data_IF_419549778900
#
_entry.id   IF_419549778900
#
_cell.length_a   1.000
_cell.length_b   1.000
_cell.length_c   1.000
_cell.angle_alpha   90.00
_cell.angle_beta   90.00
_cell.angle_gamma   90.00
#
_symmetry.space_group_name_H-M   'P 1'
#
loop_
_entity.id
_entity.type
_entity.pdbx_description
1 polymer ?
#
# COMPACT_ATOMS: atom_id res chain seq x y z
N UNK A 1 12.70 -5.68 -8.95
CA UNK A 1 12.18 -5.51 -8.21
C UNK A 1 11.09 -4.71 -8.45
N UNK A 2 10.01 -4.39 -7.25
CA UNK A 2 8.86 -3.71 -7.81
C UNK A 2 8.88 -2.14 -7.49
N UNK A 3 9.80 -2.12 -6.29
CA UNK A 3 10.07 -0.58 -5.67
C UNK A 3 9.20 0.31 -5.65
N UNK A 4 9.20 1.28 -5.03
CA UNK A 4 8.40 2.54 -5.16
C UNK A 4 7.50 3.06 -3.75
N UNK A 5 6.97 3.86 -3.54
CA UNK A 5 6.73 4.88 -1.97
C UNK A 5 5.69 5.29 -2.62
N UNK A 6 4.65 5.22 -1.85
CA UNK A 6 3.19 5.95 -1.89
C UNK A 6 2.27 5.90 -1.35
N UNK A 7 2.03 7.43 -0.56
CA UNK A 7 1.04 7.56 0.11
C UNK A 7 -0.60 7.68 0.07
N UNK A 8 -1.26 6.78 0.85
CA UNK A 8 -2.55 6.24 0.51
C UNK A 8 -3.40 7.34 0.69
N UNK A 9 -4.50 8.18 -0.75
CA UNK A 9 -5.11 8.52 -0.95
C UNK A 9 -6.64 8.70 0.44
N UNK A 10 -6.68 9.20 1.64
CA UNK A 10 -7.57 9.02 2.77
C UNK A 10 -7.17 9.88 3.87
N UNK A 11 -7.88 9.94 4.86
CA UNK A 11 -7.95 10.74 6.16
C UNK A 11 -7.30 9.19 6.84
N UNK A 12 -7.54 7.87 6.62
CA UNK A 12 -7.56 6.56 7.10
C UNK A 12 -9.27 6.87 8.37
N UNK A 13 -9.57 5.66 9.02
CA UNK A 13 -10.70 6.22 9.87
C UNK A 13 -9.79 6.94 10.84
N UNK A 14 -10.97 7.91 11.09
CA UNK A 14 -10.81 8.86 12.12
C UNK A 14 -11.42 8.28 13.38
N UNK A 15 -11.89 7.14 13.84
CA UNK A 15 -12.44 7.04 14.63
C UNK A 15 -11.69 6.28 15.51
N UNK A 16 -10.30 6.15 15.06
CA UNK A 16 -8.86 5.45 15.62
C UNK A 16 -7.90 6.08 15.39
N UNK A 17 -7.27 7.29 15.94
CA UNK A 17 -5.57 8.25 15.60
C UNK A 17 -4.19 7.21 16.26
N UNK A 18 -3.41 7.41 15.65
CA UNK A 18 -2.15 6.95 15.48
C UNK A 18 -1.54 8.34 15.70
N UNK A 19 -1.42 9.24 16.30
CA UNK A 19 -0.31 11.05 16.10
C UNK A 19 -1.28 11.52 16.10
N UNK A 20 -1.98 11.67 15.69
CA UNK A 20 -3.30 12.81 15.45
C UNK A 20 -3.74 12.46 14.04
N UNK A 21 -3.07 11.53 13.25
CA UNK A 21 -3.92 10.98 12.04
C UNK A 21 -4.58 9.72 12.13
N UNK A 22 -5.59 9.17 11.14
CA UNK A 22 -6.40 8.17 11.10
C UNK A 22 -5.92 7.06 10.51
N UNK A 23 -6.20 5.81 11.33
CA UNK A 23 -5.52 4.56 10.85
C UNK A 23 -5.79 4.21 9.99
N UNK A 24 -5.14 2.91 9.23
CA UNK A 24 -5.49 2.76 7.65
C UNK A 24 -6.32 1.26 8.40
N UNK A 25 -7.65 0.44 7.50
CA UNK A 25 -7.95 -0.43 8.00
C UNK A 25 -7.68 -1.38 6.71
N UNK A 26 -7.73 -2.49 7.33
CA UNK A 26 -7.90 -3.78 6.50
C UNK A 26 -8.80 -4.07 5.36
N UNK A 27 -8.62 -3.86 3.97
CA UNK A 27 -8.67 -3.93 2.15
C UNK A 27 -8.85 -2.50 2.29
N UNK A 28 -8.49 -1.27 2.71
CA UNK A 28 -7.82 0.61 2.26
C UNK A 28 -6.90 0.02 1.33
N UNK A 29 -5.80 -0.78 1.42
CA UNK A 29 -4.50 -0.90 0.19
C UNK A 29 -4.93 -1.89 -0.69
N UNK A 30 -6.31 -2.94 -1.00
CA UNK A 30 -6.74 -3.48 -1.85
C UNK A 30 -6.53 -2.63 -3.20
N UNK A 31 -6.47 -3.34 -4.53
CA UNK A 31 -5.75 -2.27 -5.34
C UNK A 31 -5.64 -1.30 -5.63
N UNK A 32 -4.55 -1.08 -4.78
CA UNK A 32 -4.10 0.15 -4.85
C UNK A 32 -3.32 0.32 -5.96
N UNK A 33 -2.26 0.86 -6.64
CA UNK A 33 -1.43 1.10 -7.24
C UNK A 33 -0.20 2.27 -6.95
N UNK A 34 1.34 1.58 -7.47
CA UNK A 34 2.64 2.51 -7.29
C UNK A 34 2.41 2.74 -8.61
N UNK A 35 2.25 3.90 -8.91
CA UNK A 35 2.49 4.55 -10.50
C UNK A 35 4.01 3.93 -11.00
N UNK A 36 3.67 4.40 -12.29
CA UNK A 36 5.44 4.55 -12.81
C UNK A 36 5.30 6.41 -13.32
N UNK A 37 6.87 6.30 -13.57
CA UNK A 37 7.18 7.45 -13.73
C UNK A 37 6.37 8.23 -15.39
N UNK A 38 5.57 7.38 -15.99
CA UNK A 38 5.09 7.62 -17.28
C UNK A 38 3.59 7.68 -16.98
N UNK A 39 3.23 7.06 -15.66
CA UNK A 39 1.60 7.14 -15.40
C UNK A 39 1.92 7.11 -13.90
N UNK A 40 1.82 8.21 -13.00
CA UNK A 40 2.27 9.25 -11.86
C UNK A 40 0.36 8.94 -11.25
N UNK A 41 0.37 8.00 -9.83
CA UNK A 41 -1.04 8.42 -9.11
C UNK A 41 -1.14 9.21 -8.15
N UNK A 42 -1.90 9.38 -7.37
CA UNK A 42 -2.27 10.32 -6.53
C UNK A 42 -0.95 10.21 -5.01
N UNK A 43 -0.21 10.62 -4.24
CA UNK A 43 0.01 10.15 -3.40
C UNK A 43 1.25 9.59 -3.77
N UNK A 44 2.15 9.56 -5.04
CA UNK A 44 3.01 9.25 -5.59
C UNK A 44 4.39 9.69 -4.43
N UNK A 45 5.32 9.18 -4.11
CA UNK A 45 6.88 9.65 -3.63
C UNK A 45 7.86 9.04 -4.62
N UNK A 46 7.57 7.61 -4.96
CA UNK A 46 8.72 6.93 -5.80
C UNK A 46 8.05 6.54 -6.28
N UNK A 47 8.54 6.43 -7.96
CA UNK A 47 7.56 5.50 -8.90
C UNK A 47 8.06 3.62 -8.80
N UNK A 48 7.27 3.17 -9.23
CA UNK A 48 7.47 1.38 -9.45
C UNK A 48 8.30 1.77 -10.76
N UNK A 49 9.45 1.08 -10.60
CA UNK A 49 10.62 0.59 -11.48
C UNK A 49 10.09 -0.15 -12.35
N UNK A 50 9.23 -1.17 -12.17
CA UNK A 50 8.42 -2.31 -12.95
C UNK A 50 8.51 -1.86 -14.14
N UNK A 51 8.88 -2.68 -15.42
CA UNK A 51 8.55 -2.47 -16.56
C UNK A 51 8.33 -3.85 -17.41
N UNK A 52 7.34 -3.71 -17.77
CA UNK A 52 6.90 -4.98 -19.17
C UNK A 52 7.86 -5.82 -19.89
N UNK A 53 7.60 -6.31 -19.98
CA UNK A 53 9.25 -7.20 -21.45
C UNK A 53 8.99 -6.18 -22.51
N UNK A 54 8.49 -5.51 -22.49
CA UNK A 54 8.91 -4.33 -23.77
C UNK A 54 8.91 -3.10 -23.41
N UNK A 55 9.83 -3.03 -22.10
CA UNK A 55 10.84 -1.97 -21.92
C UNK A 55 9.42 -0.73 -21.04
N UNK A 56 8.06 -1.01 -21.48
CA UNK A 56 7.38 -0.18 -21.27
C UNK A 56 6.59 -0.27 -19.63
N UNK A 57 6.80 1.26 -18.94
CA UNK A 57 6.84 1.37 -17.49
C UNK A 57 5.75 0.67 -17.13
N UNK A 58 5.44 0.11 -16.27
CA UNK A 58 3.98 -0.45 -15.45
C UNK A 58 3.79 -0.38 -14.42
N UNK A 59 2.58 0.01 -13.92
CA UNK A 59 2.31 -0.02 -12.39
C UNK A 59 2.64 -1.04 -11.42
N UNK A 60 3.11 -1.08 -10.30
CA UNK A 60 2.89 -1.93 -9.63
C UNK A 60 1.47 -2.02 -8.76
N UNK A 61 1.15 -3.40 -8.39
CA UNK A 61 -0.86 -3.12 -7.99
C UNK A 61 -0.72 -3.76 -6.88
N UNK A 62 -1.63 -3.27 -6.17
CA UNK A 62 -1.54 -4.38 -4.57
C UNK A 62 -2.36 -5.59 -5.22
N UNK A 63 -2.32 -6.39 -4.64
CA UNK A 63 -3.11 -7.94 -4.90
C UNK A 63 -4.11 -7.96 -3.67
N UNK A 64 -5.49 -8.41 -3.66
CA UNK A 64 -6.26 -8.55 -2.60
C UNK A 64 -5.69 -9.95 -1.88
N UNK A 65 -5.10 -9.61 -0.21
CA UNK A 65 -4.56 -10.95 0.66
C UNK A 65 -4.84 -10.11 1.62
N UNK A 66 -5.20 -11.38 2.33
CA UNK A 66 -5.25 -11.10 3.76
C UNK A 66 -3.87 -10.53 4.28
N UNK A 67 -3.72 -9.86 4.58
CA UNK A 67 -1.84 -8.51 4.67
C UNK A 67 -1.61 -9.35 6.08
N UNK A 68 -0.39 -10.13 6.37
CA UNK A 68 0.29 -10.28 7.37
C UNK A 68 0.59 -9.42 8.05
N UNK A 69 0.65 -9.54 9.26
CA UNK A 69 0.84 -8.00 10.78
C UNK A 69 -0.45 -7.60 11.01
N UNK A 70 -1.93 -8.41 10.30
CA UNK A 70 -3.08 -7.83 10.77
C UNK A 70 -3.25 -8.16 12.29
N UNK A 71 -3.66 -6.54 12.95
CA UNK A 71 -4.62 -7.05 14.42
C UNK A 71 -5.98 -7.41 14.46
N UNK A 72 -6.49 -8.33 15.16
CA UNK A 72 -7.61 -9.03 15.31
C UNK A 72 -8.35 -8.10 16.52
N UNK A 73 -7.34 -7.45 17.09
CA UNK A 73 -7.60 -7.27 18.68
C UNK A 73 -8.07 -5.18 18.69
N UNK A 74 -7.65 -4.91 17.17
CA UNK A 74 -8.37 -3.60 17.32
C UNK A 74 -8.85 -3.58 16.26
N UNK A 75 -10.24 -3.54 16.08
CA UNK A 75 -10.93 -3.16 14.92
C UNK A 75 -11.72 -1.93 15.06
N UNK A 76 -11.96 -1.35 13.73
CA UNK A 76 -12.98 -0.39 13.48
C UNK A 76 -13.78 -0.81 12.73
N UNK A 77 -15.42 -0.55 13.31
CA UNK A 77 -16.32 -0.74 12.33
C UNK A 77 -16.41 -2.13 11.38
N UNK A 78 -16.23 -3.37 13.03
CA UNK A 78 -15.67 -4.12 12.41
C UNK A 78 -14.63 -4.94 11.76
N UNK A 79 -13.49 -3.85 10.89
CA UNK A 79 -12.42 -3.87 10.11
C UNK A 79 -11.13 -4.17 11.18
N UNK A 80 -10.28 -5.08 10.97
CA UNK A 80 -8.73 -4.98 11.31
C UNK A 80 -8.53 -3.67 11.53
N UNK A 81 -7.36 -2.86 11.95
CA UNK A 81 -6.33 -2.23 11.61
C UNK A 81 -5.39 -2.51 11.17
N UNK A 82 -4.43 -2.02 10.36
CA UNK A 82 -2.83 -2.28 9.74
C UNK A 82 -2.08 -1.70 10.87
N UNK A 83 -1.23 -2.68 11.09
CA UNK A 83 -0.07 -2.34 11.96
C UNK A 83 1.12 -1.65 10.58
N UNK A 84 2.13 -1.26 11.61
CA UNK A 84 3.52 -0.51 11.09
C UNK A 84 3.66 -2.12 10.15
N UNK A 85 4.16 -3.56 10.89
CA UNK A 85 4.30 -4.77 10.60
C UNK A 85 3.88 -4.96 9.47
N UNK A 86 2.62 -4.41 8.85
CA UNK A 86 1.49 -4.98 7.83
C UNK A 86 2.37 -5.17 6.60
N UNK A 87 2.19 -6.19 6.31
CA UNK A 87 2.44 -6.50 4.68
C UNK A 87 1.09 -7.45 4.01
N UNK A 88 1.75 -7.09 2.53
CA UNK A 88 1.21 -7.72 1.33
C UNK A 88 1.68 -8.04 0.21
N UNK A 89 0.61 -8.53 -1.09
CA UNK A 89 2.07 -8.81 -1.94
C UNK A 89 1.53 -7.80 -3.04
N UNK A 90 1.99 -7.61 -4.30
CA UNK A 90 2.11 -6.77 -5.27
C UNK A 90 2.23 -7.40 -6.87
N UNK A 91 1.51 -7.22 -7.54
CA UNK A 91 1.71 -7.88 -8.65
C UNK A 91 1.90 -6.34 -10.25
N UNK A 92 2.61 -7.01 -10.91
CA UNK A 92 3.24 -6.16 -12.20
C UNK A 92 3.78 -7.20 -13.51
N UNK A 93 4.02 -6.60 -14.40
CA UNK A 93 4.21 -7.52 -15.49
C UNK A 93 5.44 -7.76 -15.70
N UNK A 94 6.19 -7.49 -14.26
CA UNK A 94 7.34 -8.17 -13.84
C UNK A 94 6.96 -9.20 -12.90
N UNK A 95 6.55 -9.42 -12.62
CA UNK A 95 5.94 -10.87 -11.45
C UNK A 95 5.38 -10.24 -9.90
N UNK A 96 5.19 -11.02 -8.69
CA UNK A 96 4.71 -10.84 -7.96
C UNK A 96 5.81 -10.24 -7.43
N UNK A 97 5.56 -8.99 -6.45
CA UNK A 97 6.59 -8.57 -5.08
C UNK A 97 5.42 -8.06 -4.12
N UNK A 98 6.31 -7.51 -3.11
CA UNK A 98 5.95 -7.10 -1.40
C UNK A 98 5.10 -5.83 -1.80
N UNK A 99 4.49 -5.20 -0.58
CA UNK A 99 4.96 -4.16 0.25
C UNK A 99 4.26 -4.17 1.67
N UNK A 100 5.09 -3.30 2.12
CA UNK A 100 4.91 -3.08 3.86
C UNK A 100 4.56 -1.53 3.78
N UNK A 101 3.64 -1.35 4.95
CA UNK A 101 3.42 -0.15 5.98
C UNK A 101 4.98 0.41 6.54
N UNK A 102 5.28 1.62 6.09
CA UNK A 102 6.34 2.30 6.77
C UNK A 102 5.98 3.65 7.83
N UNK A 103 4.68 3.73 7.27
CA UNK A 103 4.20 4.55 8.63
C UNK A 103 2.74 4.52 8.60
N UNK A 104 2.27 4.66 9.34
CA UNK A 104 0.62 3.66 10.27
C UNK A 104 -0.05 4.98 10.16
N UNK A 105 0.50 5.89 10.33
CA UNK A 105 0.33 7.84 11.23
C UNK A 105 0.16 8.39 9.93
N UNK A 106 1.03 7.94 8.84
CA UNK A 106 1.21 8.81 7.98
C UNK A 106 0.80 7.84 6.11
N UNK A 107 0.01 6.57 6.57
CA UNK A 107 -0.55 6.34 5.36
C UNK A 107 0.66 5.33 4.11
N UNK A 108 1.25 5.38 4.45
CA UNK A 108 2.66 5.12 3.23
C UNK A 108 2.96 3.58 2.98
N UNK A 109 2.63 3.22 2.07
CA UNK A 109 3.35 1.87 2.01
C UNK A 109 4.60 2.03 0.74
N UNK A 110 5.37 1.18 1.05
CA UNK A 110 6.35 0.84 -0.03
C UNK A 110 6.44 -0.39 -0.58
N UNK A 111 7.03 -0.51 -1.94
CA UNK A 111 6.72 -2.02 -2.79
C UNK A 111 8.25 -2.53 -2.59
N UNK A 112 8.34 -3.76 -2.42
CA UNK A 112 10.16 -4.41 -2.73
C UNK A 112 9.97 -5.55 -3.99
#
# INVERSE_FOLDING_TARGET
MHGGACRLPGPGSTALTVSKAGVLLAGAEAGFAFGSAAAPVPGMITPCPAALPNGQPQPCVTTPTRPAGLTTKLTVAGQPALLDAATGDTMSGAGKGAWTITDPGQQILEAS
#
